data_IF_071780354738
#
_entry.id   IF_071780354738
#
_cell.length_a   1.000
_cell.length_b   1.000
_cell.length_c   1.000
_cell.angle_alpha   90.00
_cell.angle_beta   90.00
_cell.angle_gamma   90.00
#
_symmetry.space_group_name_H-M   'P 1'
#
loop_
_entity.id
_entity.type
_entity.pdbx_description
1 polymer ?
#
# COMPACT_ATOMS: atom_id res chain seq x y z
N UNK A 1 -47.95 27.10 -20.66
CA UNK A 1 -47.06 27.34 -20.19
C UNK A 1 -46.34 26.34 -19.63
N UNK A 2 -45.65 25.69 -20.00
CA UNK A 2 -44.42 24.35 -19.34
C UNK A 2 -43.69 24.55 -18.40
N UNK A 3 -43.97 24.11 -17.18
CA UNK A 3 -43.02 24.27 -15.99
C UNK A 3 -41.65 23.20 -16.22
N UNK A 4 -40.52 22.83 -17.05
CA UNK A 4 -39.64 21.90 -16.48
C UNK A 4 -38.75 21.75 -15.47
N UNK A 5 -39.13 20.72 -14.74
CA UNK A 5 -38.03 20.51 -13.70
C UNK A 5 -36.93 19.80 -13.89
N UNK A 6 -36.11 20.32 -13.62
CA UNK A 6 -34.80 19.83 -13.48
C UNK A 6 -34.36 18.77 -11.82
N UNK A 7 -34.41 17.51 -11.82
CA UNK A 7 -33.81 16.75 -11.51
C UNK A 7 -32.14 16.31 -11.35
N UNK A 8 -31.93 16.78 -10.63
CA UNK A 8 -30.12 16.83 -10.68
C UNK A 8 -30.05 14.62 -10.09
N UNK A 9 -29.77 14.35 -11.01
CA UNK A 9 -29.46 12.49 -10.24
C UNK A 9 -28.06 12.82 -10.28
N UNK A 10 -27.56 12.79 -8.61
CA UNK A 10 -26.19 12.51 -8.30
C UNK A 10 -25.62 10.47 -8.42
N UNK A 11 -24.91 10.61 -9.47
CA UNK A 11 -24.84 8.99 -9.38
C UNK A 11 -23.53 9.04 -8.38
N UNK A 12 -24.04 8.62 -7.35
CA UNK A 12 -22.59 8.60 -6.18
C UNK A 12 -22.08 6.89 -6.71
N UNK A 13 -20.61 7.21 -7.32
CA UNK A 13 -19.45 6.56 -7.38
C UNK A 13 -19.17 5.53 -6.35
N UNK A 14 -19.78 4.37 -6.12
CA UNK A 14 -19.05 3.68 -5.29
C UNK A 14 -18.01 2.64 -5.31
N UNK A 15 -17.10 3.57 -4.66
CA UNK A 15 -15.68 3.13 -5.31
C UNK A 15 -15.74 1.98 -4.04
N UNK A 16 -15.46 0.55 -4.44
CA UNK A 16 -15.46 -0.51 -3.74
C UNK A 16 -13.60 -0.44 -3.36
N UNK A 17 -13.28 0.21 -2.45
CA UNK A 17 -11.68 -0.18 -2.00
C UNK A 17 -12.03 -1.80 -1.17
N UNK A 18 -11.62 -2.14 -2.57
CA UNK A 18 -11.25 -4.10 -2.22
C UNK A 18 -10.12 -3.59 -0.93
N UNK A 19 -10.16 -3.69 0.22
CA UNK A 19 -8.74 -3.88 0.93
C UNK A 19 -7.46 -4.10 0.43
N UNK A 20 -6.65 -3.52 0.27
CA UNK A 20 -5.40 -3.91 -0.70
C UNK A 20 -4.75 -4.92 -0.14
N UNK A 21 -4.86 -5.47 0.93
CA UNK A 21 -4.52 -5.84 1.81
C UNK A 21 -4.71 -6.58 2.99
N UNK A 22 -5.73 -7.58 2.78
CA UNK A 22 -7.04 -8.21 3.48
C UNK A 22 -6.44 -8.04 4.70
N UNK A 23 -7.32 -7.22 5.88
CA UNK A 23 -6.30 -7.91 7.40
C UNK A 23 -5.17 -7.41 7.76
N UNK A 24 -4.25 -6.84 7.35
CA UNK A 24 -2.95 -5.95 7.58
C UNK A 24 -3.29 -4.05 7.25
N UNK A 25 -2.46 -3.60 7.78
CA UNK A 25 -2.60 -1.61 7.89
C UNK A 25 -2.02 -1.22 6.80
N UNK A 26 -1.24 -1.54 5.98
CA UNK A 26 -0.15 -1.09 4.62
C UNK A 26 0.40 -2.27 3.96
N UNK A 27 -0.28 -1.62 2.47
CA UNK A 27 1.03 -2.41 1.78
C UNK A 27 2.17 -1.76 0.65
N UNK A 28 2.93 -2.76 0.43
CA UNK A 28 3.99 -1.89 -0.14
C UNK A 28 4.51 -2.58 -1.25
N UNK A 29 4.39 -1.01 -2.57
CA UNK A 29 4.78 -2.00 -3.94
C UNK A 29 6.48 -1.29 -4.18
N UNK A 30 6.44 -2.35 -4.54
CA UNK A 30 8.32 -2.45 -5.15
C UNK A 30 8.48 -1.51 -6.75
N UNK A 31 8.90 -0.50 -6.99
CA UNK A 31 8.83 0.14 -8.33
C UNK A 31 9.84 -0.13 -8.92
N UNK A 32 10.77 -0.80 -8.33
CA UNK A 32 12.55 -1.06 -9.31
C UNK A 32 12.94 -0.25 -8.70
N UNK A 33 14.55 -0.14 -9.10
CA UNK A 33 15.20 1.02 -9.20
C UNK A 33 15.49 1.78 -7.37
N UNK A 34 15.64 0.57 -6.49
CA UNK A 34 15.46 0.98 -5.02
C UNK A 34 14.27 2.20 -4.56
N UNK A 35 13.05 2.14 -5.40
CA UNK A 35 12.04 2.99 -5.25
C UNK A 35 10.58 1.75 -4.61
N UNK A 36 10.68 2.51 -3.55
CA UNK A 36 9.37 1.84 -3.00
C UNK A 36 8.12 3.17 -2.54
N UNK A 37 7.03 2.40 -2.73
CA UNK A 37 5.36 3.25 -2.34
C UNK A 37 4.97 2.64 -1.16
N UNK A 38 4.43 3.48 0.07
CA UNK A 38 3.89 2.80 1.41
C UNK A 38 2.51 2.94 1.31
N UNK A 39 1.34 2.71 0.84
CA UNK A 39 0.16 2.60 1.17
C UNK A 39 -0.61 2.63 2.15
N UNK A 40 -1.45 2.92 2.69
CA UNK A 40 -2.77 2.89 3.56
C UNK A 40 -3.29 1.64 2.77
N UNK A 41 -4.55 1.31 3.59
CA UNK A 41 -5.39 0.42 2.91
C UNK A 41 -6.83 1.40 2.17
N UNK A 42 -6.48 2.52 2.28
CA UNK A 42 -7.36 3.45 1.36
C UNK A 42 -6.86 3.92 -0.05
N UNK A 43 -5.54 3.08 -0.81
CA UNK A 43 -4.54 3.32 -1.79
C UNK A 43 -4.15 4.94 -1.67
N UNK A 44 -3.98 5.36 -0.32
CA UNK A 44 -3.54 6.68 -0.03
C UNK A 44 -1.97 5.83 0.15
N UNK A 45 -1.14 7.01 -0.80
CA UNK A 45 0.41 6.84 -0.53
C UNK A 45 0.77 7.67 0.88
N UNK A 46 1.04 6.85 1.81
CA UNK A 46 1.28 7.55 3.50
C UNK A 46 3.18 7.60 3.19
N UNK A 47 4.00 7.02 2.49
CA UNK A 47 5.34 7.22 2.08
C UNK A 47 5.45 7.00 0.86
N UNK A 48 6.76 7.70 0.39
CA UNK A 48 7.51 7.03 -0.86
C UNK A 48 9.45 6.80 -0.58
N UNK A 49 9.76 6.19 -0.56
CA UNK A 49 11.09 5.54 -0.40
C UNK A 49 12.06 5.40 -1.57
N UNK A 50 13.18 6.08 -1.52
CA UNK A 50 14.10 6.08 -2.46
C UNK A 50 15.25 6.07 -2.25
N UNK A 51 16.04 4.75 -2.52
CA UNK A 51 17.56 4.76 -1.69
C UNK A 51 18.68 4.74 -3.09
N UNK A 52 19.37 4.82 -2.78
CA UNK A 52 20.97 4.98 -3.40
C UNK A 52 21.31 3.63 -3.32
N UNK A 53 21.06 2.71 -2.35
CA UNK A 53 21.37 1.48 -2.11
C UNK A 53 20.43 0.49 -1.50
N UNK A 54 21.30 -0.69 -1.13
CA UNK A 54 20.05 -1.59 -0.89
C UNK A 54 19.28 -1.16 0.66
N UNK A 55 17.82 -1.11 0.14
CA UNK A 55 16.87 -0.87 1.03
C UNK A 55 17.13 -1.40 2.34
N UNK A 56 17.52 -2.94 2.27
CA UNK A 56 17.42 -3.95 3.53
C UNK A 56 18.36 -3.45 4.46
N UNK A 57 19.53 -2.90 4.38
CA UNK A 57 20.61 -2.10 5.13
C UNK A 57 20.24 -0.49 5.38
N UNK A 58 19.71 0.05 4.90
CA UNK A 58 19.47 1.08 5.25
C UNK A 58 18.58 1.64 6.52
N UNK A 59 17.91 0.63 7.32
CA UNK A 59 17.20 0.40 8.31
C UNK A 59 15.64 0.91 8.21
N UNK A 60 15.38 1.38 7.19
CA UNK A 60 13.96 1.30 6.54
C UNK A 60 12.93 -0.20 6.29
N UNK A 61 13.80 -1.27 5.96
CA UNK A 61 13.24 -2.43 5.63
C UNK A 61 13.96 -3.72 6.59
N UNK A 62 13.37 -4.57 6.97
CA UNK A 62 13.63 -5.87 7.35
C UNK A 62 13.67 -6.86 5.78
N UNK A 63 14.74 -7.73 5.58
CA UNK A 63 14.49 -8.63 4.44
C UNK A 63 14.54 -9.75 4.92
N UNK A 64 14.23 -10.72 4.46
CA UNK A 64 14.68 -12.64 3.97
C UNK A 64 15.81 -12.45 3.28
N UNK A 65 16.79 -13.56 3.24
CA UNK A 65 18.19 -14.19 2.29
C UNK A 65 17.35 -13.93 1.35
N UNK A 66 18.53 -14.83 0.23
CA UNK A 66 17.66 -14.31 -1.78
C UNK A 66 16.93 -15.71 -1.48
N UNK A 67 15.92 -15.46 -2.02
CA UNK A 67 15.22 -14.27 -2.91
C UNK A 67 14.75 -13.52 -2.09
N UNK A 68 15.16 -12.22 -2.00
CA UNK A 68 15.15 -10.70 -1.08
C UNK A 68 13.75 -10.67 -0.86
N UNK A 69 13.40 -10.60 -0.06
CA UNK A 69 12.04 -9.79 0.12
C UNK A 69 11.71 -9.65 1.11
N UNK A 70 10.96 -8.26 1.69
CA UNK A 70 10.54 -7.67 2.35
C UNK A 70 10.24 -8.06 3.30
N UNK A 71 10.54 -8.12 4.80
CA UNK A 71 9.74 -9.11 5.66
C UNK A 71 9.31 -8.29 6.94
N UNK A 72 9.91 -6.77 6.83
CA UNK A 72 8.82 -5.89 7.58
C UNK A 72 9.65 -4.25 7.68
N UNK A 73 8.67 -3.36 7.90
CA UNK A 73 8.93 -1.74 7.51
C UNK A 73 8.69 -1.09 8.16
N UNK A 74 9.33 0.17 8.69
CA UNK A 74 9.17 1.51 9.88
C UNK A 74 8.52 2.20 8.91
N UNK A 75 7.33 2.67 9.31
CA UNK A 75 5.96 3.24 8.94
C UNK A 75 5.68 4.08 10.19
N UNK A 76 5.62 5.18 9.77
CA UNK A 76 5.64 6.38 10.76
C UNK A 76 6.36 6.39 12.19
N UNK A 77 7.75 5.58 12.33
CA UNK A 77 8.07 5.47 13.17
C UNK A 77 8.06 4.36 14.41
N UNK A 78 7.32 3.23 13.38
CA UNK A 78 6.80 2.03 13.83
C UNK A 78 7.38 0.70 13.29
N UNK A 79 7.30 -0.12 13.64
CA UNK A 79 7.87 -1.40 13.07
C UNK A 79 6.67 -2.34 12.77
N UNK A 80 6.46 -2.62 11.16
CA UNK A 80 5.31 -3.11 10.87
C UNK A 80 6.21 -4.65 10.38
N UNK A 81 5.50 -5.81 11.14
CA UNK A 81 6.01 -7.40 10.33
C UNK A 81 5.31 -7.20 8.51
N UNK A 82 5.65 -7.28 7.43
CA UNK A 82 5.62 -7.71 6.41
C UNK A 82 5.98 -8.89 5.77
N UNK A 83 4.31 -9.56 5.08
CA UNK A 83 4.36 -10.77 3.83
C UNK A 83 3.89 -10.88 3.12
N UNK A 84 4.37 -11.08 1.95
CA UNK A 84 3.77 -11.45 1.15
C UNK A 84 1.79 -12.34 0.66
N UNK A 85 1.01 -11.69 0.41
CA UNK A 85 -0.24 -11.97 0.66
C UNK A 85 -0.65 -12.33 -0.65
N UNK A 86 -1.37 -13.14 -1.41
CA UNK A 86 -1.84 -13.50 -2.61
C UNK A 86 -3.11 -13.03 -2.95
N UNK A 87 -3.88 -12.33 -1.50
CA UNK A 87 -4.82 -11.57 -2.21
C UNK A 87 -4.53 -10.37 -1.80
N UNK A 88 -3.19 -9.92 -2.15
CA UNK A 88 -2.83 -8.36 -1.83
C UNK A 88 -3.30 -7.72 -3.61
N UNK A 89 -4.02 -6.57 -3.53
CA UNK A 89 -4.54 -5.94 -4.48
C UNK A 89 -2.84 -5.13 -5.07
N UNK A 90 -3.95 -3.75 -6.13
CA UNK A 90 -3.17 -2.75 -6.35
C UNK A 90 -3.73 -1.08 -6.40
N UNK A 91 -2.78 -0.60 -5.95
CA UNK A 91 -2.80 1.00 -6.17
C UNK A 91 -2.25 1.73 -6.92
N UNK A 92 -3.23 3.23 -7.35
CA UNK A 92 -2.73 3.30 -8.60
C UNK A 92 -1.89 2.94 -9.92
N UNK A 93 -2.49 2.15 -10.26
CA UNK A 93 -1.78 1.06 -11.33
C UNK A 93 -0.32 0.21 -10.68
N UNK A 94 -0.21 0.17 -9.44
CA UNK A 94 1.37 -0.19 -8.95
C UNK A 94 0.60 -1.46 -7.92
N UNK A 95 1.26 -2.76 -8.34
CA UNK A 95 0.97 -4.08 -7.24
C UNK A 95 1.49 -4.16 -5.88
N UNK A 96 0.69 -4.56 -5.03
CA UNK A 96 1.38 -4.42 -3.69
C UNK A 96 2.31 -5.73 -3.84
N UNK A 97 3.60 -5.84 -3.45
CA UNK A 97 4.37 -6.72 -3.58
C UNK A 97 4.44 -7.30 -2.13
N UNK A 98 4.14 -6.71 -0.41
CA UNK A 98 3.98 -7.03 0.67
C UNK A 98 3.08 -6.59 1.36
N UNK A 99 2.34 -7.20 2.27
CA UNK A 99 1.34 -6.39 3.10
C UNK A 99 2.02 -6.72 4.75
N UNK A 100 2.02 -5.02 5.06
CA UNK A 100 2.45 -5.16 6.71
C UNK A 100 1.47 -4.93 7.62
N UNK A 101 1.27 -5.45 9.10
CA UNK A 101 0.62 -5.45 9.94
C UNK A 101 1.08 -4.80 11.52
N UNK A 102 0.96 -4.25 12.45
CA UNK A 102 1.01 -4.39 13.49
C UNK A 102 1.41 -5.60 14.13
N UNK A 103 2.00 -6.34 14.49
CA UNK A 103 1.61 -7.78 14.85
C UNK A 103 1.95 -7.67 16.44
N UNK A 104 1.94 -6.42 16.97
CA UNK A 104 1.70 -5.99 18.61
C UNK A 104 3.01 -6.17 19.47
N UNK A 105 3.82 -5.79 18.58
CA UNK A 105 5.30 -5.90 19.79
C UNK A 105 5.70 -4.42 20.13
#
# INVERSE_FOLDING_TARGET
MFKLTLAAAFVFAVVNVNAICPGFNYGIADLGDESYKIYDDGCNVIETDIFSSNPCTQGKFSCSPAPITITGAEINGLWYACRPDPNSGSCNGYNINVCCRNDGN
#
